data_IF_409474731660
#
_entry.id   IF_409474731660
#
_cell.length_a   1.000
_cell.length_b   1.000
_cell.length_c   1.000
_cell.angle_alpha   90.00
_cell.angle_beta   90.00
_cell.angle_gamma   90.00
#
_symmetry.space_group_name_H-M   'P 1'
#
loop_
_entity.id
_entity.type
_entity.pdbx_description
1 polymer ?
#
# COMPACT_ATOMS: atom_id res chain seq x y z
N UNK A 1 -12.62 4.41 6.40
CA UNK A 1 -12.53 3.02 7.68
C UNK A 1 -11.62 2.58 6.99
N UNK A 2 -10.11 2.84 7.64
CA UNK A 2 -9.20 1.42 7.44
C UNK A 2 -9.27 0.00 8.13
N UNK A 3 -9.48 -0.58 7.33
CA UNK A 3 -9.40 -2.03 8.27
C UNK A 3 -8.20 -2.40 9.28
N UNK A 4 -7.16 -1.58 8.65
CA UNK A 4 -5.49 -2.03 9.14
C UNK A 4 -5.78 -1.10 10.33
N UNK A 5 -5.72 -0.80 11.77
CA UNK A 5 -5.11 -0.20 12.85
C UNK A 5 -3.69 0.63 12.73
N UNK A 6 -3.94 1.79 12.31
CA UNK A 6 -2.65 2.45 11.57
C UNK A 6 -1.46 2.85 13.35
N UNK A 7 -0.78 2.00 13.55
CA UNK A 7 0.05 1.48 14.70
C UNK A 7 0.63 2.76 15.16
N UNK A 8 0.71 3.87 14.63
CA UNK A 8 2.22 5.18 14.25
C UNK A 8 1.46 6.33 14.94
N UNK A 9 1.78 6.10 16.31
CA UNK A 9 1.81 7.42 17.08
C UNK A 9 3.24 8.32 16.58
N UNK A 10 3.04 9.35 15.62
CA UNK A 10 4.10 10.16 15.25
C UNK A 10 4.67 10.86 16.52
N UNK A 11 4.48 11.13 17.54
CA UNK A 11 4.76 11.53 18.90
C UNK A 11 6.22 10.54 19.23
N UNK A 12 6.39 10.09 18.77
CA UNK A 12 7.01 8.87 19.65
C UNK A 12 8.11 7.98 18.49
N UNK A 13 8.04 8.85 17.38
CA UNK A 13 8.97 7.89 16.30
C UNK A 13 10.09 8.81 15.89
N UNK A 14 11.20 8.62 15.33
CA UNK A 14 12.38 9.57 15.19
C UNK A 14 12.01 10.69 14.61
N UNK A 15 12.57 11.32 13.84
CA UNK A 15 13.07 12.75 12.96
C UNK A 15 13.40 11.86 11.42
N UNK A 16 14.50 10.86 11.72
CA UNK A 16 14.95 9.94 10.99
C UNK A 16 14.48 8.96 10.11
N UNK A 17 12.90 8.38 10.97
CA UNK A 17 12.18 7.47 10.40
C UNK A 17 10.97 7.85 9.73
N UNK A 18 10.62 9.46 9.84
CA UNK A 18 9.09 9.23 9.99
C UNK A 18 8.87 9.23 8.54
N UNK A 19 9.93 9.27 7.47
CA UNK A 19 9.65 9.40 6.04
C UNK A 19 9.36 7.77 5.37
N UNK A 20 9.81 7.43 6.14
CA UNK A 20 9.51 5.54 6.19
C UNK A 20 8.20 5.41 6.66
N UNK A 21 8.28 5.65 7.60
CA UNK A 21 7.03 5.46 8.92
C UNK A 21 5.61 6.31 7.92
N UNK A 22 5.48 7.00 7.43
CA UNK A 22 4.43 7.68 6.15
C UNK A 22 4.64 7.11 4.99
N UNK A 23 5.35 6.77 4.35
CA UNK A 23 5.22 5.24 3.48
C UNK A 23 4.61 4.07 3.92
N UNK A 24 4.54 3.66 4.82
CA UNK A 24 4.24 2.54 5.16
C UNK A 24 3.02 2.77 5.72
N UNK A 25 2.27 3.71 6.36
CA UNK A 25 1.29 4.35 6.67
C UNK A 25 0.01 4.24 4.70
N UNK A 26 0.77 5.14 4.15
CA UNK A 26 0.23 5.24 3.09
C UNK A 26 0.14 3.66 1.85
N UNK A 27 1.00 2.80 2.26
CA UNK A 27 0.78 1.45 1.50
C UNK A 27 -0.14 1.28 2.02
N UNK A 28 -0.08 0.64 3.32
CA UNK A 28 -1.32 0.14 4.12
C UNK A 28 -2.43 0.52 3.82
N UNK A 29 -2.95 2.13 3.80
CA UNK A 29 -4.23 2.60 3.17
C UNK A 29 -4.59 2.16 2.21
N UNK A 30 -3.10 2.04 0.74
CA UNK A 30 -4.09 1.53 -0.85
C UNK A 30 -4.38 0.19 -0.29
N UNK A 31 -3.49 -0.67 0.35
CA UNK A 31 -3.94 -1.92 0.33
C UNK A 31 -5.25 -2.00 0.76
N UNK A 32 -5.76 -1.57 1.89
CA UNK A 32 -6.97 -1.46 2.46
C UNK A 32 -8.23 -1.15 1.47
N UNK A 33 -7.63 -0.26 0.72
CA UNK A 33 -9.00 0.49 -0.80
C UNK A 33 -8.78 -0.81 -1.15
N UNK A 34 -7.65 -1.45 -1.73
CA UNK A 34 -7.34 -2.93 -3.03
C UNK A 34 -8.59 -3.64 -2.58
N UNK A 35 -8.15 -4.19 -1.20
CA UNK A 35 -8.91 -5.06 -0.56
C UNK A 35 -10.30 -4.56 -0.80
N UNK A 36 -10.81 -3.36 0.13
CA UNK A 36 -12.32 -3.16 0.05
C UNK A 36 -12.82 -3.56 -1.58
N UNK A 37 -12.27 -2.35 -2.49
CA UNK A 37 -12.72 -2.58 -3.79
C UNK A 37 -13.11 -3.49 -4.47
N UNK A 38 -12.22 -4.65 -4.25
CA UNK A 38 -12.28 -5.47 -5.04
C UNK A 38 -13.16 -6.87 -4.11
N UNK A 39 -13.53 -6.78 -2.71
CA UNK A 39 -14.37 -7.55 -2.14
C UNK A 39 -15.99 -6.74 -2.60
N UNK A 40 -15.75 -5.14 -2.62
CA UNK A 40 -17.21 -4.99 -3.14
C UNK A 40 -17.93 -5.16 -4.50
N UNK A 41 -16.84 -5.28 -5.12
CA UNK A 41 -16.84 -5.97 -6.66
C UNK A 41 -17.55 -7.01 -6.66
N UNK A 42 -16.65 -7.86 -6.09
CA UNK A 42 -16.84 -9.58 -6.54
C UNK A 42 -18.56 -9.66 -5.12
N UNK A 43 -19.21 -8.69 -4.42
CA UNK A 43 -20.51 -8.96 -3.25
C UNK A 43 -21.56 -8.66 -4.40
N UNK A 44 -21.46 -7.33 -4.99
CA UNK A 44 -22.29 -6.51 -6.46
C UNK A 44 -22.79 -7.82 -7.42
N UNK A 45 -23.80 -7.59 -7.43
CA UNK A 45 -24.59 -8.06 -9.15
C UNK A 45 -24.77 -7.09 -10.14
N UNK A 46 -23.97 -5.71 -9.60
CA UNK A 46 -24.44 -4.76 -11.22
C UNK A 46 -22.80 -4.93 -11.66
N UNK A 47 -22.78 -5.19 -12.94
CA UNK A 47 -21.98 -5.34 -13.70
C UNK A 47 -20.97 -3.97 -14.28
N UNK A 48 -21.77 -2.52 -14.14
CA UNK A 48 -21.70 -1.34 -14.26
C UNK A 48 -20.72 -1.38 -12.86
N UNK A 49 -21.13 -1.27 -11.92
CA UNK A 49 -20.91 -1.33 -10.53
C UNK A 49 -19.40 -2.00 -10.78
N UNK A 50 -19.22 -3.10 -10.67
CA UNK A 50 -18.25 -3.98 -10.42
C UNK A 50 -16.98 -3.45 -11.42
N UNK A 51 -17.27 -2.95 -12.37
CA UNK A 51 -16.19 -2.56 -13.27
C UNK A 51 -15.24 -1.18 -12.94
N UNK A 52 -17.02 -0.36 -12.71
CA UNK A 52 -15.77 0.79 -11.87
C UNK A 52 -15.30 0.08 -10.62
N UNK A 53 -15.72 -0.20 -9.81
CA UNK A 53 -14.86 -0.87 -8.35
C UNK A 53 -13.52 -1.21 -9.12
N UNK A 54 -13.62 -2.84 -9.84
CA UNK A 54 -12.26 -2.97 -10.43
C UNK A 54 -11.06 -2.05 -10.86
N UNK A 55 -11.90 -1.17 -11.74
CA UNK A 55 -10.54 -0.18 -12.45
C UNK A 55 -10.31 0.75 -10.94
N UNK A 56 -10.78 1.23 -9.99
CA UNK A 56 -10.51 1.79 -9.06
C UNK A 56 -9.68 1.53 -8.13
N UNK A 57 -9.66 0.16 -8.18
CA UNK A 57 -8.86 -1.14 -7.15
C UNK A 57 -7.62 -1.31 -7.99
N UNK A 58 -7.45 -0.65 -9.23
CA UNK A 58 -6.75 -0.77 -10.31
C UNK A 58 -5.57 0.57 -10.12
N UNK A 59 -6.08 1.53 -10.00
CA UNK A 59 -5.64 2.53 -9.65
C UNK A 59 -4.79 2.14 -8.39
N UNK A 60 -5.88 2.35 -7.37
CA UNK A 60 -4.91 2.24 -5.92
C UNK A 60 -3.78 1.20 -6.05
N UNK A 61 -3.27 0.18 -7.09
CA UNK A 61 -2.16 -0.59 -7.17
C UNK A 61 -1.08 0.28 -7.62
N UNK A 62 -1.47 1.29 -8.69
CA UNK A 62 -0.09 2.51 -9.00
C UNK A 62 0.14 2.98 -7.66
N UNK A 63 -0.57 3.54 -6.81
CA UNK A 63 -0.37 4.32 -5.69
C UNK A 63 0.74 3.32 -4.84
N UNK A 64 0.04 2.27 -4.35
CA UNK A 64 1.28 1.37 -3.67
C UNK A 64 2.68 1.22 -4.48
N UNK A 65 2.65 1.00 -5.60
CA UNK A 65 4.00 1.11 -6.36
C UNK A 65 4.60 2.33 -6.58
N UNK A 66 4.41 3.32 -6.57
CA UNK A 66 4.73 4.67 -6.11
C UNK A 66 5.27 4.70 -4.69
N UNK A 67 4.18 4.54 -4.04
CA UNK A 67 4.48 4.79 -2.29
C UNK A 67 5.89 3.59 -2.16
N UNK A 68 5.22 2.23 -2.21
CA UNK A 68 7.18 1.91 -2.23
C UNK A 68 7.91 1.68 -2.73
N UNK A 69 8.03 2.35 -3.68
CA UNK A 69 9.42 2.86 -4.91
C UNK A 69 10.21 3.66 -3.56
N UNK A 70 9.33 4.81 -3.02
CA UNK A 70 9.93 6.17 -2.28
C UNK A 70 10.16 5.20 -1.11
N UNK A 71 9.54 4.57 -0.49
CA UNK A 71 9.91 3.37 0.97
C UNK A 71 11.53 3.19 0.60
N UNK A 72 11.51 2.33 -0.37
CA UNK A 72 13.05 1.63 -1.08
C UNK A 72 13.85 2.82 -1.08
N UNK A 73 13.86 4.18 -1.63
CA UNK A 73 14.75 5.33 -1.12
C UNK A 73 15.14 5.60 0.08
N UNK A 74 14.20 5.84 0.81
CA UNK A 74 14.15 5.84 2.49
C UNK A 74 14.39 5.21 3.32
N UNK A 75 14.25 3.62 2.96
CA UNK A 75 14.54 2.68 3.97
C UNK A 75 16.00 1.86 3.37
N UNK A 76 16.94 2.20 3.71
CA UNK A 76 18.05 1.34 3.43
C UNK A 76 18.06 0.17 3.42
N UNK A 77 17.59 -0.72 4.66
CA UNK A 77 17.63 -1.29 5.31
C UNK A 77 16.61 -2.54 4.08
N UNK A 78 15.04 -1.79 4.36
CA UNK A 78 14.32 -2.38 3.44
C UNK A 78 14.35 -2.77 1.81
N UNK A 79 15.37 -1.93 1.47
CA UNK A 79 15.97 -2.03 0.01
C UNK A 79 17.06 -3.32 0.03
N UNK A 80 17.82 -3.56 0.73
CA UNK A 80 18.70 -4.47 1.02
C UNK A 80 17.94 -6.02 1.33
N UNK A 81 16.75 -6.11 1.87
CA UNK A 81 16.11 -7.23 2.06
C UNK A 81 15.09 -6.91 0.93
N UNK A 82 14.32 -6.70 -0.21
CA UNK A 82 13.74 -6.35 -0.98
C UNK A 82 15.04 -6.85 -2.17
N UNK A 83 15.69 -6.45 -2.18
CA UNK A 83 16.76 -7.26 -2.88
C UNK A 83 17.14 -8.30 -2.53
N UNK A 84 17.46 -8.54 -1.68
CA UNK A 84 17.46 -10.29 -1.09
C UNK A 84 16.29 -11.18 -1.36
N UNK A 85 14.99 -11.23 -1.42
CA UNK A 85 13.73 -11.60 -1.44
C UNK A 85 13.08 -11.60 -3.12
N UNK A 86 13.60 -10.84 -3.84
CA UNK A 86 12.58 -10.51 -5.00
C UNK A 86 13.21 -11.38 -5.79
N UNK A 87 11.62 -12.07 -6.21
CA UNK A 87 11.94 -13.46 -7.18
C UNK A 87 12.47 -12.86 -8.53
N UNK A 88 12.72 -11.89 -8.90
CA UNK A 88 13.15 -10.90 -10.14
C UNK A 88 14.60 -11.25 -10.04
N UNK A 89 14.77 -12.43 -9.19
CA UNK A 89 16.51 -12.18 -9.22
C UNK A 89 17.24 -13.17 -10.25
N UNK A 90 17.83 -13.27 -11.48
CA UNK A 90 18.74 -14.06 -12.27
C UNK A 90 19.82 -14.24 -11.40
#
# INVERSE_FOLDING_TARGET
MVFSDVPIELKNVSEEDIDKELMRVAIMAEFDAINMYEQMANITENEDLKTILLDIAQEEKVHVAMFQTVLMEVDNEYLKVMVNYSLAKE
#
